data_IF_541863718528
#
_entry.id   IF_541863718528
#
_cell.length_a   1.000
_cell.length_b   1.000
_cell.length_c   1.000
_cell.angle_alpha   90.00
_cell.angle_beta   90.00
_cell.angle_gamma   90.00
#
_symmetry.space_group_name_H-M   'P 1'
#
loop_
_entity.id
_entity.type
_entity.pdbx_description
1 polymer ?
#
# COMPACT_ATOMS: atom_id res chain seq x y z
N UNK A 1 3.01 -17.32 4.28
CA UNK A 1 1.79 -16.85 3.36
C UNK A 1 1.47 -15.60 4.13
N UNK A 2 1.24 -14.89 2.58
CA UNK A 2 1.03 -13.61 3.09
C UNK A 2 -0.55 -13.12 2.21
N UNK A 3 -1.37 -12.80 3.34
CA UNK A 3 -2.89 -12.58 2.59
C UNK A 3 -2.45 -10.66 2.65
N UNK A 4 -2.84 -10.43 1.30
CA UNK A 4 -3.41 -8.47 1.54
C UNK A 4 -4.01 -8.66 0.19
N UNK A 5 -5.26 -7.63 0.94
CA UNK A 5 -6.51 -6.95 0.26
C UNK A 5 -6.73 -5.68 0.55
N UNK A 6 -7.84 -5.16 -0.23
CA UNK A 6 -8.37 -4.48 0.38
C UNK A 6 -9.60 -3.56 -0.12
N UNK A 7 -10.12 -2.90 0.24
CA UNK A 7 -11.76 -2.58 0.07
C UNK A 7 -11.71 -1.11 0.28
N UNK A 8 -11.58 -0.25 -0.93
CA UNK A 8 -11.76 0.80 -1.62
C UNK A 8 -12.56 1.50 -1.00
N UNK A 9 -12.83 2.34 -0.45
CA UNK A 9 -14.35 3.16 0.26
C UNK A 9 -15.24 3.73 -1.21
N UNK A 10 -16.76 3.68 -0.98
CA UNK A 10 -17.56 4.34 -1.80
C UNK A 10 -18.24 5.35 -0.84
N UNK A 11 -18.19 5.59 0.34
CA UNK A 11 -18.41 6.62 0.92
C UNK A 11 -18.28 8.54 0.14
N UNK A 12 -19.25 9.09 -0.28
CA UNK A 12 -19.08 10.72 -0.55
C UNK A 12 -17.88 11.03 0.17
N UNK A 13 -17.88 10.99 1.57
CA UNK A 13 -17.27 11.87 2.18
C UNK A 13 -15.68 11.60 2.26
N UNK A 14 -15.42 10.50 2.63
CA UNK A 14 -14.05 9.78 2.41
C UNK A 14 -13.58 10.27 0.97
N UNK A 15 -14.28 9.48 -0.46
CA UNK A 15 -14.11 9.96 -1.64
C UNK A 15 -14.11 11.35 -2.31
N UNK A 16 -14.09 12.66 -1.11
CA UNK A 16 -14.12 13.74 -1.69
C UNK A 16 -13.35 14.27 -2.37
N UNK A 17 -12.07 14.33 -1.95
CA UNK A 17 -10.91 14.64 -3.05
C UNK A 17 -10.35 14.15 -3.89
N UNK A 18 -10.80 12.75 -4.09
CA UNK A 18 -10.29 12.43 -5.47
C UNK A 18 -11.58 12.98 -6.89
N UNK A 19 -12.63 13.39 -5.97
CA UNK A 19 -13.99 13.96 -6.97
C UNK A 19 -13.34 15.48 -7.23
N UNK A 20 -13.06 15.80 -6.75
CA UNK A 20 -12.68 17.17 -6.52
C UNK A 20 -11.05 17.68 -7.36
N UNK A 21 -10.08 17.06 -7.51
CA UNK A 21 -8.89 17.00 -7.98
C UNK A 21 -8.82 16.57 -9.39
N UNK A 22 -7.96 17.53 -9.86
CA UNK A 22 -8.11 16.76 -11.67
C UNK A 22 -7.16 15.75 -11.59
N UNK A 23 -7.40 14.69 -11.62
CA UNK A 23 -6.34 13.46 -11.10
C UNK A 23 -5.68 13.06 -12.07
N UNK A 24 -5.56 13.38 -13.46
CA UNK A 24 -4.41 13.83 -14.28
C UNK A 24 -3.35 14.78 -14.30
N UNK A 25 -3.47 15.98 -12.92
CA UNK A 25 -2.42 16.55 -12.93
C UNK A 25 -1.97 16.59 -11.36
N UNK A 26 -3.03 16.24 -11.06
CA UNK A 26 -2.29 16.28 -9.22
C UNK A 26 -0.90 15.28 -9.15
N UNK A 27 -0.17 15.63 -8.22
CA UNK A 27 0.80 15.33 -7.89
C UNK A 27 0.70 13.53 -7.16
N UNK A 28 1.47 13.03 -7.03
CA UNK A 28 1.71 11.47 -6.37
C UNK A 28 1.51 11.75 -4.76
N UNK A 29 1.98 12.74 -4.29
CA UNK A 29 1.52 13.49 -2.55
C UNK A 29 0.36 13.60 -2.59
N UNK A 30 -0.60 14.66 -3.21
CA UNK A 30 -1.71 14.42 -3.16
C UNK A 30 -2.53 13.57 -3.24
N UNK A 31 -2.42 12.78 -3.89
CA UNK A 31 -3.16 11.61 -4.19
C UNK A 31 -3.09 10.26 -3.47
N UNK A 32 -1.85 9.94 -2.31
CA UNK A 32 -1.17 9.19 -1.24
C UNK A 32 -2.11 10.02 -0.25
N UNK A 33 -1.59 11.17 0.04
CA UNK A 33 -2.29 11.73 1.36
C UNK A 33 -3.67 11.49 1.63
N UNK A 34 -4.62 12.18 0.53
CA UNK A 34 -5.67 12.41 0.48
C UNK A 34 -7.08 11.86 -0.31
N UNK A 35 -6.65 10.93 -1.19
CA UNK A 35 -7.23 10.09 -1.98
C UNK A 35 -7.14 8.53 -1.73
N UNK A 36 -8.69 7.69 -2.08
CA UNK A 36 -8.51 6.56 -2.35
C UNK A 36 -8.56 5.86 -0.70
N UNK A 37 -9.01 6.29 0.22
CA UNK A 37 -9.74 5.74 1.04
C UNK A 37 -10.14 4.11 1.50
N UNK A 38 -9.72 3.79 2.21
CA UNK A 38 -10.33 2.41 2.11
C UNK A 38 -9.84 1.39 3.63
N UNK A 39 -10.08 -0.22 3.36
CA UNK A 39 -9.62 -0.72 4.50
C UNK A 39 -8.98 -1.68 3.94
N UNK A 40 -7.78 -2.07 5.38
CA UNK A 40 -6.26 -3.29 4.35
C UNK A 40 -6.59 -4.30 5.36
N UNK A 41 -7.04 -5.44 4.33
CA UNK A 41 -6.59 -6.99 4.98
C UNK A 41 -5.45 -7.49 4.90
N UNK A 42 -4.30 -7.09 5.83
CA UNK A 42 -3.25 -7.59 6.44
C UNK A 42 -2.74 -8.77 6.86
N UNK A 43 -2.35 -10.18 6.56
CA UNK A 43 -2.35 -10.85 7.51
C UNK A 43 -1.01 -12.05 6.82
N UNK A 44 0.14 -12.08 7.77
CA UNK A 44 1.27 -12.91 7.42
C UNK A 44 1.44 -13.83 8.40
N UNK A 45 1.70 -15.25 8.03
CA UNK A 45 1.86 -16.29 8.14
C UNK A 45 1.20 -16.46 9.80
N UNK A 46 -0.29 -16.16 9.44
CA UNK A 46 -1.41 -15.77 10.77
C UNK A 46 -1.32 -15.27 11.78
N UNK A 47 -0.65 -14.37 11.73
CA UNK A 47 -0.66 -12.97 12.31
C UNK A 47 -1.20 -12.01 12.20
N UNK A 48 -2.26 -10.71 11.93
CA UNK A 48 -3.28 -10.30 11.29
C UNK A 48 -2.74 -8.82 12.00
N UNK A 49 -2.41 -8.26 10.74
CA UNK A 49 -1.60 -6.43 11.15
C UNK A 49 -3.25 -6.02 9.98
N UNK A 50 -4.40 -6.20 10.04
CA UNK A 50 -5.34 -5.37 9.15
C UNK A 50 -5.82 -4.23 10.31
N UNK A 51 -5.87 -3.19 9.22
CA UNK A 51 -6.51 -1.91 9.41
C UNK A 51 -8.24 -2.04 8.98
N UNK A 52 -9.08 -1.67 9.91
CA UNK A 52 -10.73 -1.50 9.31
C UNK A 52 -10.75 -0.52 10.16
N UNK A 53 -10.96 0.52 9.77
CA UNK A 53 -11.34 1.87 10.37
C UNK A 53 -12.38 2.86 9.70
N UNK A 54 -13.08 1.71 8.42
CA UNK A 54 -14.67 2.62 7.67
C UNK A 54 -13.66 3.35 7.09
N UNK A 55 -12.97 2.58 6.31
CA UNK A 55 -12.40 3.55 4.78
C UNK A 55 -11.29 5.07 5.38
N UNK A 56 -10.44 4.83 6.40
CA UNK A 56 -9.54 5.83 7.38
C UNK A 56 -8.08 5.58 6.22
N UNK A 57 -7.89 4.17 5.77
CA UNK A 57 -6.38 3.82 5.40
C UNK A 57 -6.14 4.18 3.89
N UNK A 58 -5.60 5.86 3.33
CA UNK A 58 -4.77 5.86 2.20
C UNK A 58 -4.39 4.77 1.68
N UNK A 59 -4.74 4.03 0.84
CA UNK A 59 -4.27 2.69 0.43
C UNK A 59 -4.09 2.84 -0.66
N UNK A 60 -3.43 3.83 -1.47
CA UNK A 60 -2.38 3.81 -2.30
C UNK A 60 -1.13 4.65 -1.93
N UNK A 61 -0.90 5.30 -0.67
CA UNK A 61 -0.65 5.50 -0.04
C UNK A 61 0.96 4.20 0.67
N UNK A 62 -0.29 3.37 1.25
CA UNK A 62 0.36 1.99 2.12
C UNK A 62 0.63 1.21 0.79
N UNK A 63 -0.17 1.40 -0.19
CA UNK A 63 0.27 0.28 -1.25
C UNK A 63 2.01 0.63 -1.98
N UNK A 64 2.11 2.27 -1.90
CA UNK A 64 3.47 2.46 -2.62
C UNK A 64 3.95 2.21 -1.21
N UNK A 65 4.40 2.87 0.13
CA UNK A 65 5.32 2.53 1.37
C UNK A 65 5.35 0.70 1.30
N UNK A 66 4.72 0.01 1.33
CA UNK A 66 4.62 -1.37 1.28
C UNK A 66 5.60 -2.15 0.34
N UNK A 67 5.33 -1.84 -0.95
CA UNK A 67 6.33 -2.09 -2.32
C UNK A 67 7.39 -0.92 -1.99
N UNK A 68 7.46 0.10 -1.65
CA UNK A 68 9.35 0.62 -1.61
C UNK A 68 9.87 -0.19 -0.19
N UNK A 69 9.42 -0.29 1.14
CA UNK A 69 9.70 -0.94 1.97
C UNK A 69 10.02 -2.83 1.94
N UNK A 70 9.01 -3.48 0.96
CA UNK A 70 9.41 -4.99 0.57
C UNK A 70 10.61 -4.78 0.34
N UNK A 71 11.09 -3.84 -1.07
CA UNK A 71 12.83 -3.79 -1.62
C UNK A 71 13.72 -3.37 -1.04
N UNK A 72 13.42 -2.73 0.24
CA UNK A 72 14.33 -2.21 0.93
C UNK A 72 14.57 -3.07 1.96
N UNK A 73 14.02 -3.91 2.69
CA UNK A 73 13.85 -5.18 3.41
C UNK A 73 14.62 -6.37 2.58
N UNK A 74 14.48 -6.32 1.73
CA UNK A 74 15.40 -7.15 0.40
C UNK A 74 17.08 -7.16 0.20
N UNK A 75 17.25 -5.59 0.45
CA UNK A 75 18.68 -5.30 0.49
C UNK A 75 19.49 -5.16 1.87
N UNK A 76 18.76 -5.62 3.22
CA UNK A 76 18.81 -5.79 4.32
C UNK A 76 18.97 -4.76 4.94
N UNK A 77 17.74 -3.57 4.37
CA UNK A 77 17.67 -2.50 5.87
C UNK A 77 16.47 -2.76 6.23
N UNK A 78 16.60 -2.12 7.25
CA UNK A 78 15.06 -2.34 8.35
C UNK A 78 14.31 -0.85 8.23
N UNK A 79 12.89 -1.27 7.47
CA UNK A 79 12.50 0.03 7.35
C UNK A 79 10.74 -0.26 7.78
N UNK A 80 10.17 1.03 8.21
CA UNK A 80 8.69 1.11 8.54
C UNK A 80 7.72 1.47 7.48
N UNK A 81 6.77 1.31 7.39
CA UNK A 81 5.57 1.35 6.95
C UNK A 81 4.42 1.83 7.38
N UNK A 82 4.49 3.35 7.13
CA UNK A 82 3.65 4.22 7.96
C UNK A 82 2.01 4.68 6.90
N UNK A 83 0.91 4.98 7.70
CA UNK A 83 0.04 4.87 7.40
C UNK A 83 -0.60 6.56 7.43
N UNK A 84 -0.63 7.27 6.22
CA UNK A 84 -1.36 8.65 6.28
C UNK A 84 -2.09 9.01 7.21
N UNK A 85 -1.97 9.87 8.07
CA UNK A 85 -2.82 10.44 9.36
C UNK A 85 -3.08 9.57 10.20
N UNK A 86 -2.11 8.37 10.63
CA UNK A 86 -2.72 7.25 11.60
C UNK A 86 -1.43 7.31 12.41
N UNK A 87 -1.20 6.90 13.48
CA UNK A 87 -0.39 6.58 14.40
C UNK A 87 0.31 5.49 14.41
N UNK A 88 -0.49 4.60 13.45
CA UNK A 88 0.22 3.03 13.39
C UNK A 88 1.16 2.92 12.41
N UNK A 89 1.97 1.69 12.80
CA UNK A 89 3.26 1.50 11.55
C UNK A 89 3.69 -0.01 11.73
N UNK A 90 3.99 -0.19 10.46
CA UNK A 90 4.29 -1.49 10.36
C UNK A 90 5.94 -1.84 10.23
N UNK A 91 6.43 -2.59 10.97
CA UNK A 91 8.05 -2.53 10.81
C UNK A 91 8.69 -3.72 10.24
N UNK A 92 9.74 -3.55 9.43
CA UNK A 92 9.82 -4.52 8.49
C UNK A 92 11.18 -5.02 9.01
N UNK A 93 12.45 -5.69 9.45
CA UNK A 93 13.38 -6.41 9.48
C UNK A 93 14.07 -7.40 8.86
N UNK A 94 15.44 -7.49 8.22
CA UNK A 94 15.99 -8.29 7.72
C UNK A 94 16.32 -9.58 8.80
N UNK A 95 16.02 -11.07 8.72
CA UNK A 95 16.18 -11.88 9.25
C UNK A 95 17.25 -13.24 8.63
N UNK A 96 18.30 -13.20 8.16
CA UNK A 96 18.90 -13.85 7.19
C UNK A 96 17.87 -13.86 6.30
N UNK A 97 17.08 -15.01 5.36
CA UNK A 97 16.46 -15.24 4.36
C UNK A 97 14.94 -14.31 4.50
N UNK A 98 15.10 -14.45 5.58
CA UNK A 98 13.41 -14.19 6.21
C UNK A 98 13.35 -12.69 6.59
N UNK A 99 12.13 -12.21 6.62
CA UNK A 99 11.98 -10.93 7.16
C UNK A 99 10.59 -10.28 8.17
N UNK A 100 11.06 -10.55 9.33
CA UNK A 100 10.62 -10.43 10.64
C UNK A 100 9.43 -9.04 10.55
N UNK A 101 8.30 -9.25 10.65
CA UNK A 101 6.93 -8.06 10.35
C UNK A 101 6.71 -8.15 11.61
N UNK A 102 6.45 -6.78 12.31
CA UNK A 102 6.05 -6.28 13.38
C UNK A 102 4.90 -5.21 13.37
N UNK A 103 4.54 -4.70 14.03
CA UNK A 103 3.65 -3.09 14.19
C UNK A 103 3.69 -2.48 15.60
N UNK A 104 3.22 -1.33 15.97
CA UNK A 104 3.14 -0.92 16.89
C UNK A 104 1.63 -0.96 18.02
N UNK A 105 0.78 -1.62 17.03
CA UNK A 105 -0.35 -2.08 17.54
C UNK A 105 -1.31 -3.42 17.21
N UNK A 106 -0.23 -4.50 17.27
CA UNK A 106 -0.57 -5.67 17.39
C UNK A 106 1.15 -6.45 18.16
N UNK A 107 1.08 -7.34 19.26
CA UNK A 107 1.86 -7.44 19.88
C UNK A 107 2.79 -8.42 19.53
N UNK A 108 2.05 -9.38 18.60
CA UNK A 108 2.62 -10.65 17.93
C UNK A 108 3.74 -9.85 16.46
N UNK A 109 4.46 -11.23 16.22
CA UNK A 109 5.27 -10.99 15.29
C UNK A 109 5.47 -11.57 14.55
N UNK A 110 5.15 -11.80 13.02
CA UNK A 110 5.72 -12.94 11.64
C UNK A 110 6.79 -12.81 11.43
N UNK A 111 7.15 -13.82 10.59
CA UNK A 111 8.34 -14.15 10.01
C UNK A 111 7.99 -14.33 8.74
N UNK A 112 8.32 -14.12 7.80
CA UNK A 112 8.54 -14.58 5.99
C UNK A 112 9.22 -14.35 5.27
N UNK A 113 9.45 -15.27 4.04
CA UNK A 113 10.61 -15.20 2.76
C UNK A 113 10.45 -13.99 2.62
N UNK A 114 11.30 -12.58 2.10
CA UNK A 114 11.73 -12.00 1.63
C UNK A 114 11.44 -11.46 0.08
N UNK A 115 11.36 -12.70 -0.65
CA UNK A 115 10.65 -12.80 -1.74
C UNK A 115 9.30 -12.85 -1.66
N UNK A 116 8.76 -13.05 -0.57
CA UNK A 116 7.15 -13.63 -0.72
C UNK A 116 6.82 -11.79 -0.66
N UNK A 117 7.45 -11.77 0.44
CA UNK A 117 7.00 -10.29 0.62
C UNK A 117 7.37 -9.09 -0.69
N UNK A 118 8.10 -9.78 -1.23
CA UNK A 118 8.79 -8.89 -2.67
C UNK A 118 7.69 -9.00 -3.59
N UNK A 119 7.19 -10.06 -3.55
CA UNK A 119 5.71 -10.70 -4.53
C UNK A 119 4.29 -9.83 -4.00
N UNK A 120 4.27 -9.82 -2.93
CA UNK A 120 3.04 -9.39 -2.12
C UNK A 120 2.72 -8.35 -2.00
N UNK A 121 4.13 -6.87 -2.16
CA UNK A 121 4.28 -5.82 -2.30
C UNK A 121 4.03 -5.13 -3.81
N UNK A 122 4.44 -5.71 -4.54
CA UNK A 122 4.35 -5.79 -6.10
C UNK A 122 3.19 -6.11 -6.54
N UNK A 123 2.34 -7.06 -6.16
CA UNK A 123 0.66 -7.90 -6.34
C UNK A 123 -0.17 -6.65 -5.77
N UNK A 124 -0.13 -5.92 -4.34
CA UNK A 124 -0.68 -5.48 -3.84
C UNK A 124 -0.88 -3.75 -4.67
N UNK A 125 0.35 -3.42 -5.16
CA UNK A 125 0.63 -2.02 -5.34
C UNK A 125 0.39 -1.99 -7.09
N UNK A 126 0.35 -3.10 -8.13
CA UNK A 126 -0.39 -3.46 -9.36
C UNK A 126 -1.85 -3.80 -9.35
N UNK A 127 -2.23 -4.24 -8.53
CA UNK A 127 -3.69 -4.49 -8.30
C UNK A 127 -4.57 -3.36 -8.09
N UNK A 128 -3.78 -2.48 -6.49
CA UNK A 128 -4.45 -1.28 -6.98
C UNK A 128 -4.26 -0.04 -7.96
N UNK A 129 -3.29 0.13 -8.73
CA UNK A 129 -3.54 0.31 -9.61
C UNK A 129 -3.89 0.37 -10.69
N UNK A 130 -3.83 -0.89 -11.49
CA UNK A 130 -5.37 -1.45 -12.21
C UNK A 130 -6.73 -0.68 -11.82
N UNK A 131 -6.99 -1.57 -10.57
CA UNK A 131 -8.72 -1.31 -9.91
C UNK A 131 -8.80 0.63 -9.97
N UNK A 132 -7.79 1.38 -9.82
CA UNK A 132 -7.55 2.91 -9.31
C UNK A 132 -8.09 3.35 -11.16
N UNK A 133 -6.74 2.81 -11.81
CA UNK A 133 -7.17 3.64 -13.32
C UNK A 133 -8.85 3.47 -14.07
N UNK A 134 -9.20 1.83 -13.62
CA UNK A 134 -10.57 1.19 -13.76
C UNK A 134 -11.58 2.07 -13.85
N UNK A 135 -11.28 2.84 -12.08
CA UNK A 135 -12.50 3.25 -11.50
C UNK A 135 -12.60 4.68 -11.70
N UNK A 136 -11.04 5.42 -12.15
CA UNK A 136 -10.72 6.85 -12.25
C UNK A 136 -9.68 7.18 -13.56
N UNK A 137 -10.21 6.88 -15.11
CA UNK A 137 -9.79 6.92 -16.29
C UNK A 137 -8.76 8.27 -16.33
N UNK A 138 -9.18 9.30 -16.01
CA UNK A 138 -8.03 10.48 -15.54
C UNK A 138 -6.38 9.85 -14.86
N UNK A 139 -6.50 9.01 -14.17
CA UNK A 139 -4.97 8.62 -13.35
C UNK A 139 -4.29 8.25 -14.78
N UNK A 140 -5.02 7.25 -15.85
CA UNK A 140 -3.92 6.59 -16.65
C UNK A 140 -3.33 7.57 -17.66
N UNK A 141 -3.58 9.09 -17.32
CA UNK A 141 -2.88 10.37 -17.86
C UNK A 141 -1.62 10.99 -17.12
N UNK A 142 -1.98 10.39 -15.85
CA UNK A 142 -1.11 11.22 -14.94
C UNK A 142 0.13 10.51 -14.95
N UNK A 143 1.58 11.54 -14.47
CA UNK A 143 2.26 11.43 -14.80
C UNK A 143 3.66 10.60 -14.20
N UNK A 144 2.97 10.75 -12.44
CA UNK A 144 3.19 10.15 -11.27
C UNK A 144 2.80 8.57 -11.24
N UNK A 145 1.67 8.42 -11.50
CA UNK A 145 0.86 6.77 -11.55
C UNK A 145 1.52 6.11 -12.87
N UNK A 146 1.98 6.61 -13.99
CA UNK A 146 2.75 6.16 -15.01
C UNK A 146 3.76 5.58 -14.62
N UNK A 147 4.59 6.63 -14.12
CA UNK A 147 5.89 5.96 -13.07
C UNK A 147 6.19 4.93 -12.33
N UNK A 148 5.07 4.61 -11.21
CA UNK A 148 4.78 4.15 -10.28
C UNK A 148 4.14 2.39 -10.94
N UNK A 149 3.47 2.75 -12.05
CA UNK A 149 2.89 1.76 -13.24
C UNK A 149 4.11 0.75 -13.57
N UNK A 150 5.05 1.85 -14.20
CA UNK A 150 6.65 1.36 -14.41
C UNK A 150 7.34 0.89 -13.38
N UNK A 151 7.18 0.57 -12.37
CA UNK A 151 8.12 0.42 -11.74
C UNK A 151 8.11 -0.72 -10.98
N UNK A 152 6.18 -1.49 -11.09
CA UNK A 152 6.06 -3.04 -10.74
C UNK A 152 6.12 -3.50 -12.23
N UNK A 153 5.95 -3.22 -13.66
CA UNK A 153 6.49 -3.73 -14.90
C UNK A 153 5.01 -3.85 -15.39
N UNK A 154 3.84 -2.57 -15.25
CA UNK A 154 2.82 -2.78 -15.61
C UNK A 154 2.81 -1.63 -16.70
N UNK A 155 3.40 -1.84 -18.03
CA UNK A 155 2.68 -1.67 -19.11
C UNK A 155 1.22 -1.56 -19.66
N UNK A 156 0.74 -0.21 -19.58
CA UNK A 156 -0.51 0.31 -20.03
C UNK A 156 -0.48 0.69 -21.19
#
# INVERSE_FOLDING_TARGET
MITVDYVLSGDPLVTRDERSFDLAKTDLTDLCYSCFGGDLTLKIAGVDFSIVTGDGVQMLDFAVGFFGASRSVAKGESVRVDFAGMADEIYLAPAGEKVRVGSNYVEDVAEVRASELSSAGRELLTKLIVELRGKYPALARNKDVKKLAARVNLTL
#
